data_IF_818185248198
#
_entry.id   IF_818185248198
#
_cell.length_a   1.000
_cell.length_b   1.000
_cell.length_c   1.000
_cell.angle_alpha   90.00
_cell.angle_beta   90.00
_cell.angle_gamma   90.00
#
_symmetry.space_group_name_H-M   'P 1'
#
loop_
_entity.id
_entity.type
_entity.pdbx_description
1 polymer ?
#
# COMPACT_ATOMS: atom_id res chain seq x y z
N UNK A 1 -6.08 -11.04 -0.28
CA UNK A 1 -5.05 -10.75 -1.26
C UNK A 1 -3.56 -10.02 -0.34
N UNK A 2 -2.33 -10.13 -0.35
CA UNK A 2 -1.21 -9.51 -0.29
C UNK A 2 -1.14 -8.36 -1.16
N UNK A 3 -1.11 -7.24 -0.53
CA UNK A 3 -0.63 -5.93 -1.27
C UNK A 3 0.25 -5.24 -0.63
N UNK A 4 1.58 -5.40 -0.96
CA UNK A 4 2.91 -4.88 -0.07
C UNK A 4 3.14 -3.45 -0.64
N UNK A 5 2.97 -2.32 0.26
CA UNK A 5 3.57 -0.75 0.08
C UNK A 5 4.43 -0.52 0.41
N UNK A 6 5.58 0.23 -0.17
CA UNK A 6 6.84 0.26 -0.41
C UNK A 6 7.16 1.46 -0.88
N UNK A 7 8.58 2.13 -0.23
CA UNK A 7 8.85 3.90 -0.53
C UNK A 7 10.06 3.27 -0.62
N UNK A 8 11.03 4.17 -1.59
CA UNK A 8 12.44 4.03 -1.88
C UNK A 8 12.61 5.64 -3.00
N UNK A 9 13.89 5.60 -2.41
CA UNK A 9 14.53 6.57 -3.60
C UNK A 9 14.72 6.55 -4.81
N UNK A 10 15.71 4.84 -4.83
CA UNK A 10 15.78 4.39 -6.38
C UNK A 10 14.75 3.44 -6.70
N UNK A 11 14.74 2.54 -8.15
CA UNK A 11 13.36 1.97 -8.23
C UNK A 11 14.28 1.08 -9.20
N UNK A 12 14.85 -0.52 -8.99
CA UNK A 12 15.14 -1.44 -9.13
C UNK A 12 14.09 -2.57 -9.82
N UNK A 13 13.56 -2.86 -10.58
CA UNK A 13 12.63 -3.38 -11.34
C UNK A 13 12.87 -5.18 -10.81
N UNK A 14 14.61 -5.15 -10.60
CA UNK A 14 14.61 -7.18 -10.63
C UNK A 14 14.38 -7.33 -9.13
N UNK A 15 13.97 -6.04 -7.87
CA UNK A 15 13.44 -6.53 -6.82
C UNK A 15 12.18 -7.07 -6.84
N UNK A 16 11.78 -6.89 -7.60
CA UNK A 16 10.11 -7.81 -7.62
C UNK A 16 10.32 -9.21 -8.47
N UNK A 17 11.47 -9.55 -8.32
CA UNK A 17 12.03 -11.29 -9.08
C UNK A 17 11.95 -12.09 -8.19
N UNK A 18 12.30 -12.14 -7.04
CA UNK A 18 11.63 -12.92 -5.82
C UNK A 18 11.35 -11.87 -4.95
N UNK A 19 11.05 -13.12 -3.93
CA UNK A 19 10.44 -12.67 -2.41
C UNK A 19 11.97 -11.78 -1.49
N UNK A 20 12.71 -12.66 -1.15
CA UNK A 20 14.18 -12.48 -0.62
C UNK A 20 14.49 -11.34 -1.46
N UNK A 21 14.79 -10.96 -2.43
CA UNK A 21 15.67 -10.10 -2.51
C UNK A 21 14.27 -8.53 -2.68
N UNK A 22 13.26 -8.61 -2.39
CA UNK A 22 12.34 -7.89 -2.19
C UNK A 22 12.38 -7.64 -0.69
N UNK A 23 12.57 -8.28 0.56
CA UNK A 23 12.60 -7.68 1.43
C UNK A 23 14.24 -7.08 1.55
N UNK A 24 15.35 -7.78 1.20
CA UNK A 24 16.38 -7.25 1.56
C UNK A 24 16.08 -5.49 0.91
N UNK A 25 15.62 -5.48 -0.53
CA UNK A 25 15.56 -3.58 -1.06
C UNK A 25 14.48 -3.03 -0.20
N UNK A 26 13.50 -3.70 0.17
CA UNK A 26 12.53 -2.75 0.63
C UNK A 26 11.87 -3.27 2.36
N UNK A 27 12.86 -3.09 3.34
CA UNK A 27 12.75 -3.47 4.48
C UNK A 27 11.58 -2.82 5.72
N UNK A 28 11.12 -1.93 4.97
CA UNK A 28 10.04 -1.38 5.92
C UNK A 28 9.14 -1.25 4.87
N UNK A 29 8.52 -2.36 4.23
CA UNK A 29 7.49 -2.33 3.52
C UNK A 29 6.51 -3.03 4.32
N UNK A 30 5.19 -2.57 3.94
CA UNK A 30 4.10 -2.93 4.69
C UNK A 30 3.02 -3.64 3.98
N UNK A 31 2.54 -4.70 4.29
CA UNK A 31 1.38 -5.68 3.60
C UNK A 31 -0.24 -4.85 4.42
N UNK A 32 -0.66 -5.29 3.48
CA UNK A 32 -2.26 -4.90 3.46
C UNK A 32 -2.87 -5.57 2.87
N UNK A 33 -4.38 -6.46 4.00
CA UNK A 33 -4.45 -7.51 3.10
C UNK A 33 -5.81 -6.75 2.47
N UNK A 34 -5.95 -7.03 1.60
CA UNK A 34 -7.08 -7.08 0.56
C UNK A 34 -7.32 -7.97 -0.29
N UNK A 35 -9.07 -7.62 -0.31
CA UNK A 35 -10.11 -8.52 -0.76
C UNK A 35 -9.85 -8.91 -2.39
N UNK A 36 -10.20 -7.50 -2.90
CA UNK A 36 -9.55 -7.40 -4.36
C UNK A 36 -9.31 -6.05 -4.84
N UNK A 37 -8.45 -5.57 -6.20
CA UNK A 37 -8.30 -4.45 -6.76
C UNK A 37 -9.56 -3.86 -6.71
N UNK A 38 -10.35 -3.83 -6.56
CA UNK A 38 -11.45 -2.51 -6.59
C UNK A 38 -11.71 -2.09 -4.59
N UNK A 39 -11.25 -3.22 -4.16
CA UNK A 39 -11.25 -2.59 -2.42
C UNK A 39 -9.48 -2.03 -2.62
N UNK A 40 -8.55 -2.46 -2.80
CA UNK A 40 -7.51 -1.45 -3.32
C UNK A 40 -7.78 0.12 -3.59
N UNK A 41 -8.44 0.22 -4.63
CA UNK A 41 -9.42 1.25 -5.33
C UNK A 41 -9.98 2.31 -4.25
N UNK A 42 -10.42 1.80 -3.19
CA UNK A 42 -11.46 2.12 -2.54
C UNK A 42 -10.59 2.96 -1.69
N UNK A 43 -9.44 2.18 -0.98
CA UNK A 43 -8.46 2.45 -0.16
C UNK A 43 -7.79 3.45 -0.54
N UNK A 44 -7.56 3.87 -2.09
CA UNK A 44 -6.54 4.72 -2.68
C UNK A 44 -7.57 6.15 -2.42
N UNK A 45 -8.44 5.68 -2.97
CA UNK A 45 -9.46 6.99 -3.03
C UNK A 45 -9.52 7.37 -1.64
N UNK A 46 -9.97 6.72 -0.42
CA UNK A 46 -9.95 7.35 1.02
C UNK A 46 -8.55 7.64 1.09
N UNK A 47 -7.38 7.86 0.37
CA UNK A 47 -6.38 8.24 0.97
C UNK A 47 -5.97 9.34 0.02
N UNK A 48 -6.61 9.97 -0.89
CA UNK A 48 -6.80 10.55 -1.90
C UNK A 48 -5.95 10.40 -3.20
N UNK A 49 -5.89 9.39 -3.37
CA UNK A 49 -4.78 9.02 -4.28
C UNK A 49 -5.62 8.32 -5.32
N UNK A 50 -5.69 9.37 -6.32
CA UNK A 50 -7.17 8.79 -7.68
C UNK A 50 -6.29 8.54 -9.08
N UNK A 51 -6.89 8.00 -9.94
CA UNK A 51 -6.40 8.00 -11.42
C UNK A 51 -5.24 6.73 -11.40
N UNK A 52 -5.36 5.96 -10.54
CA UNK A 52 -3.58 5.16 -10.55
C UNK A 52 -4.04 3.45 -11.29
N UNK A 53 -3.39 3.56 -12.40
CA UNK A 53 -3.11 2.44 -13.32
C UNK A 53 -2.42 1.40 -13.27
N UNK A 54 -2.56 0.09 -12.56
CA UNK A 54 -1.74 -0.82 -12.57
C UNK A 54 -0.68 -1.08 -13.89
N UNK A 55 0.16 -1.46 -13.51
CA UNK A 55 1.65 -2.12 -14.47
C UNK A 55 1.39 -3.29 -14.06
N UNK A 56 1.23 -4.52 -14.93
CA UNK A 56 1.70 -5.90 -15.15
C UNK A 56 2.87 -6.02 -15.18
N UNK A 57 3.51 -6.87 -14.02
CA UNK A 57 4.43 -7.36 -13.80
C UNK A 57 4.62 -9.18 -14.12
N UNK A 58 5.95 -9.63 -15.35
CA UNK A 58 5.45 -10.35 -15.73
C UNK A 58 6.78 -11.91 -14.45
N UNK A 59 6.55 -11.25 -13.18
CA UNK A 59 7.50 -12.44 -12.19
C UNK A 59 6.63 -13.35 -12.22
N UNK A 60 7.31 -14.36 -11.00
CA UNK A 60 6.59 -15.35 -10.51
C UNK A 60 5.73 -14.99 -8.96
N UNK A 61 6.47 -14.57 -8.43
CA UNK A 61 5.91 -13.68 -6.85
C UNK A 61 5.00 -12.61 -6.89
N UNK A 62 5.14 -11.63 -8.36
CA UNK A 62 4.40 -10.30 -7.90
C UNK A 62 3.40 -10.55 -9.55
N UNK A 63 2.17 -10.03 -9.68
CA UNK A 63 1.42 -10.40 -10.87
C UNK A 63 1.25 -8.66 -11.39
N UNK A 64 0.94 -7.48 -10.38
CA UNK A 64 0.99 -6.28 -10.90
C UNK A 64 1.44 -4.89 -9.61
N UNK A 65 1.43 -4.06 -10.45
CA UNK A 65 2.56 -2.50 -9.58
C UNK A 65 1.87 -1.09 -9.86
N UNK A 66 1.22 -0.63 -8.86
CA UNK A 66 0.20 0.54 -8.90
C UNK A 66 1.57 1.63 -8.26
N UNK A 67 1.88 2.60 -9.46
CA UNK A 67 2.92 3.78 -9.15
C UNK A 67 2.04 5.01 -8.12
N UNK A 68 2.37 4.98 -7.21
CA UNK A 68 1.70 6.28 -6.32
C UNK A 68 2.60 7.79 -5.69
N UNK A 69 3.42 7.55 -6.81
CA UNK A 69 4.53 8.65 -6.44
C UNK A 69 4.24 9.64 -6.65
N UNK A 70 3.56 9.83 -7.75
CA UNK A 70 2.69 11.16 -7.99
C UNK A 70 1.85 11.91 -6.88
N UNK A 71 1.67 10.84 -6.41
CA UNK A 71 0.42 11.36 -4.96
C UNK A 71 1.09 11.29 -3.35
N UNK A 72 0.84 12.22 -2.58
CA UNK A 72 1.51 12.21 -1.04
C UNK A 72 0.74 11.12 -0.38
N UNK A 73 0.92 10.03 0.81
CA UNK A 73 0.05 9.41 1.86
C UNK A 73 -0.38 10.32 2.82
N UNK A 74 -1.87 10.43 2.88
CA UNK A 74 -2.20 11.31 4.17
C UNK A 74 -1.43 11.39 5.47
N UNK A 75 -1.15 12.59 5.95
CA UNK A 75 -0.41 12.58 7.34
C UNK A 75 -1.57 12.95 8.11
N UNK A 76 -1.98 12.47 9.15
CA UNK A 76 -3.57 11.92 9.96
C UNK A 76 -3.10 12.52 10.95
N UNK A 77 -4.02 12.97 11.96
CA UNK A 77 -3.58 13.36 13.45
C UNK A 77 -4.67 11.47 13.54
N UNK A 78 -4.85 11.39 14.74
CA UNK A 78 -5.36 10.11 15.76
C UNK A 78 -6.47 10.40 15.79
N UNK A 79 -7.09 11.11 15.77
CA UNK A 79 -9.04 11.41 15.02
C UNK A 79 -8.52 11.28 14.04
N UNK A 80 -8.16 12.16 13.37
CA UNK A 80 -8.48 11.74 11.98
C UNK A 80 -7.81 10.69 11.32
N UNK A 81 -7.01 9.96 11.33
CA UNK A 81 -7.05 8.34 11.03
C UNK A 81 -8.32 7.27 11.90
N UNK A 82 -8.46 7.47 12.78
CA UNK A 82 -9.85 6.92 13.71
C UNK A 82 -11.07 7.02 12.22
N UNK A 83 -11.49 8.42 11.91
CA UNK A 83 -12.68 8.82 10.68
C UNK A 83 -12.46 8.23 9.94
N UNK A 84 -11.34 7.92 9.12
CA UNK A 84 -10.70 7.11 8.04
C UNK A 84 -10.77 5.90 8.11
N UNK A 85 -10.22 5.33 9.17
CA UNK A 85 -10.70 3.93 9.34
C UNK A 85 -12.36 3.26 9.40
N UNK A 86 -12.91 4.15 10.24
CA UNK A 86 -14.34 3.84 10.21
C UNK A 86 -15.02 3.74 8.76
N UNK A 87 -14.53 5.02 8.31
CA UNK A 87 -15.02 5.43 6.90
C UNK A 87 -14.44 3.83 5.73
N UNK A 88 -13.67 3.54 6.29
CA UNK A 88 -12.92 2.32 5.00
C UNK A 88 -13.71 0.95 5.33
N UNK A 89 -14.23 0.90 6.88
CA UNK A 89 -14.50 -0.22 7.67
C UNK A 89 -16.04 -0.27 6.63
N UNK A 90 -17.08 1.25 6.92
CA UNK A 90 -18.91 0.94 6.45
C UNK A 90 -18.14 1.14 4.95
N UNK A 91 -17.03 1.71 3.97
CA UNK A 91 -17.38 1.47 2.76
C UNK A 91 -17.34 0.25 1.96
N UNK A 92 -16.09 -0.71 2.69
CA UNK A 92 -15.63 -1.48 2.22
C UNK A 92 -16.59 -3.22 2.53
N UNK A 93 -17.81 -2.22 3.74
CA UNK A 93 -18.48 -3.68 4.04
C UNK A 93 -17.63 -4.57 4.99
N UNK A 94 -16.68 -4.31 5.66
CA UNK A 94 -15.53 -5.30 6.37
C UNK A 94 -15.94 -5.13 7.83
N UNK A 95 -15.73 -6.05 8.81
CA UNK A 95 -16.05 -6.45 9.90
C UNK A 95 -14.66 -5.25 10.29
N UNK A 96 -14.92 -4.72 11.60
CA UNK A 96 -13.82 -3.97 12.43
C UNK A 96 -12.69 -5.19 12.69
N UNK A 97 -11.76 -4.85 12.76
CA UNK A 97 -10.08 -5.49 13.15
C UNK A 97 -8.95 -5.03 13.09
N UNK A 98 -8.70 -5.47 14.85
CA UNK A 98 -7.88 -4.80 15.39
C UNK A 98 -6.46 -4.67 14.80
N UNK A 99 -6.09 -6.36 13.85
CA UNK A 99 -5.39 -6.31 12.90
C UNK A 99 -5.10 -5.76 11.96
N UNK A 100 -6.07 -5.42 11.10
CA UNK A 100 -6.29 -4.59 10.21
C UNK A 100 -5.89 -3.00 10.26
N UNK A 101 -6.70 -2.30 11.76
CA UNK A 101 -6.49 -1.29 12.27
C UNK A 101 -4.89 -0.96 12.54
N UNK A 102 -3.98 -2.06 12.97
CA UNK A 102 -3.06 -2.51 13.45
C UNK A 102 -1.72 -2.28 12.35
N UNK A 103 -2.37 -2.64 10.93
CA UNK A 103 -1.41 -2.64 10.36
C UNK A 103 -1.65 -1.19 8.78
N UNK A 104 -3.06 -0.79 9.13
CA UNK A 104 -3.12 0.70 8.29
C UNK A 104 -2.68 1.61 9.01
N UNK A 105 -2.87 1.49 10.57
CA UNK A 105 -1.88 2.86 11.09
C UNK A 105 -0.32 2.74 11.53
N UNK A 106 0.24 1.61 11.25
CA UNK A 106 1.57 1.58 10.57
C UNK A 106 1.95 1.94 9.71
N UNK A 107 1.11 1.69 8.14
CA UNK A 107 1.14 2.46 7.20
C UNK A 107 0.97 3.90 7.51
N UNK A 108 0.27 3.98 7.61
CA UNK A 108 -0.26 5.75 8.16
C UNK A 108 1.18 6.29 8.66
N UNK A 109 1.92 6.12 9.86
CA UNK A 109 2.63 6.15 10.40
C UNK A 109 4.62 6.15 9.79
N UNK A 110 4.03 5.51 8.69
CA UNK A 110 5.26 5.55 7.90
C UNK A 110 4.93 6.92 6.81
N UNK A 111 3.77 7.80 6.27
CA UNK A 111 3.31 8.39 5.80
C UNK A 111 4.81 9.53 5.74
N UNK A 112 5.17 10.06 6.56
CA UNK A 112 5.90 11.26 6.80
C UNK A 112 7.45 11.17 6.35
N UNK A 113 7.61 9.46 6.54
CA UNK A 113 9.07 9.29 5.96
C UNK A 113 9.15 9.18 4.48
N UNK A 114 7.97 7.97 3.96
CA UNK A 114 7.62 7.96 2.56
C UNK A 114 7.41 8.92 1.60
N UNK A 115 6.38 9.93 2.03
CA UNK A 115 6.23 11.27 1.18
C UNK A 115 7.87 12.26 0.79
N UNK A 116 9.04 11.59 1.45
CA UNK A 116 9.91 12.40 1.26
C UNK A 116 10.94 11.33 0.47
N UNK A 117 10.60 10.62 0.02
CA UNK A 117 11.06 9.45 -1.22
C UNK A 117 10.73 9.85 -2.75
N UNK A 118 11.75 9.64 -3.51
CA UNK A 118 11.30 9.66 -4.65
C UNK A 118 10.32 8.50 -5.29
N UNK A 119 10.00 7.12 -4.69
CA UNK A 119 9.19 6.49 -5.64
C UNK A 119 8.05 6.04 -3.93
N UNK A 120 6.80 5.87 -4.49
CA UNK A 120 5.91 4.96 -3.41
C UNK A 120 4.85 3.83 -4.32
N UNK A 121 4.89 2.94 -4.38
CA UNK A 121 4.68 1.93 -5.23
C UNK A 121 3.87 0.51 -3.96
N UNK A 122 2.79 0.40 -4.81
CA UNK A 122 2.06 -1.08 -4.10
C UNK A 122 2.07 -1.89 -5.24
N UNK A 123 2.55 -2.87 -4.38
CA UNK A 123 3.00 -4.78 -5.37
C UNK A 123 1.74 -5.55 -5.25
N UNK A 124 1.24 -6.60 -5.70
CA UNK A 124 0.48 -7.30 -5.61
C UNK A 124 1.25 -8.77 -5.53
N UNK A 125 0.84 -9.58 -4.80
CA UNK A 125 1.69 -10.93 -4.50
C UNK A 125 0.94 -11.74 -5.34
N UNK A 126 1.52 -12.56 -6.15
CA UNK A 126 0.98 -14.16 -6.66
C UNK A 126 0.50 -14.91 -5.75
N UNK A 127 -0.45 -15.22 -5.62
CA UNK A 127 -1.10 -16.41 -4.53
C UNK A 127 -1.21 -17.42 -4.92
#
# INVERSE_FOLDING_TARGET
>A
MNFNFIASDTLDLNSFENIGKFVDDFPDFKTVMINDENELKLLFELMGINDIEPKELLTLEFSKLWDISGHKLPELNEEQFNNFYETWIQKSSRSNNMDEYGNLIFLHGLSSKWNKMNYRLVVKENN
#
